data_IF_226633967917
#
_entry.id   IF_226633967917
#
_cell.length_a   1.000
_cell.length_b   1.000
_cell.length_c   1.000
_cell.angle_alpha   90.00
_cell.angle_beta   90.00
_cell.angle_gamma   90.00
#
_symmetry.space_group_name_H-M   'P 1'
#
loop_
_entity.id
_entity.type
_entity.pdbx_description
1 polymer ?
#
# COMPACT_ATOMS: atom_id res chain seq x y z
N UNK A 1 20.19 22.09 -12.24
CA UNK A 1 19.00 21.96 -11.31
C UNK A 1 18.59 20.73 -10.57
N UNK A 2 18.17 19.34 -11.60
CA UNK A 2 17.52 18.24 -11.21
C UNK A 2 17.59 17.18 -10.08
N UNK A 3 19.50 17.37 -9.72
CA UNK A 3 19.71 16.37 -8.65
C UNK A 3 19.48 17.08 -7.44
N UNK A 4 19.67 18.30 -6.85
CA UNK A 4 19.20 19.23 -5.78
C UNK A 4 17.62 19.30 -5.62
N UNK A 5 17.34 19.15 -6.01
CA UNK A 5 15.81 19.16 -6.59
C UNK A 5 15.27 17.62 -5.95
N UNK A 6 15.67 17.15 -7.04
CA UNK A 6 15.65 15.53 -6.70
C UNK A 6 15.74 15.50 -4.58
N UNK A 7 16.84 15.37 -4.71
CA UNK A 7 17.53 14.87 -2.87
C UNK A 7 16.95 15.73 -2.36
N UNK A 8 16.83 17.18 -2.26
CA UNK A 8 15.64 18.04 -1.08
C UNK A 8 14.04 17.09 -1.15
N UNK A 9 13.72 16.90 -2.50
CA UNK A 9 12.30 16.47 -2.34
C UNK A 9 12.69 14.81 -1.38
N UNK A 10 13.11 14.42 -1.90
CA UNK A 10 13.99 12.66 -1.61
C UNK A 10 13.94 13.05 0.49
N UNK A 11 14.40 13.93 0.84
CA UNK A 11 14.62 14.31 1.97
C UNK A 11 13.17 14.43 2.87
N UNK A 12 12.60 15.78 2.05
CA UNK A 12 10.60 15.84 2.37
C UNK A 12 10.09 14.66 2.74
N UNK A 13 10.36 13.99 1.62
CA UNK A 13 9.36 12.67 1.80
C UNK A 13 9.84 11.71 2.77
N UNK A 14 11.36 11.73 3.89
CA UNK A 14 11.50 10.62 4.29
C UNK A 14 11.25 11.34 5.81
N UNK A 15 11.35 12.83 6.24
CA UNK A 15 10.58 13.74 6.85
C UNK A 15 9.21 12.96 7.13
N UNK A 16 8.33 13.47 5.90
CA UNK A 16 6.96 13.19 5.78
C UNK A 16 6.55 11.43 6.37
N UNK A 17 7.58 10.77 5.78
CA UNK A 17 7.37 9.26 6.63
C UNK A 17 7.42 8.95 7.90
N UNK A 18 8.54 9.84 8.46
CA UNK A 18 8.81 9.51 10.16
C UNK A 18 7.35 10.45 10.65
N UNK A 19 6.47 11.27 10.21
CA UNK A 19 5.49 11.63 11.01
C UNK A 19 4.52 11.11 10.86
N UNK A 20 4.05 10.60 9.48
CA UNK A 20 3.09 9.15 9.65
C UNK A 20 3.53 7.92 10.41
N UNK A 21 5.09 7.86 10.87
CA UNK A 21 4.73 6.04 11.16
C UNK A 21 4.71 6.55 12.54
N UNK A 22 4.85 8.02 13.34
CA UNK A 22 4.28 8.29 14.79
C UNK A 22 3.24 8.42 14.89
N UNK A 23 2.41 8.85 13.95
CA UNK A 23 0.74 8.74 13.86
C UNK A 23 0.01 7.63 14.03
N UNK A 24 0.28 6.81 12.99
CA UNK A 24 -0.05 5.40 12.71
C UNK A 24 0.57 4.69 14.32
N UNK A 25 1.83 4.72 14.48
CA UNK A 25 2.25 3.58 16.22
C UNK A 25 1.45 4.42 17.49
N UNK A 26 0.90 5.67 17.38
CA UNK A 26 0.39 6.26 18.91
C UNK A 26 -1.22 5.71 18.59
N UNK A 27 -2.01 4.89 17.62
CA UNK A 27 -3.17 4.53 17.52
C UNK A 27 -4.23 5.51 18.61
N UNK A 28 -3.92 6.90 18.42
CA UNK A 28 -5.06 7.37 19.34
C UNK A 28 -6.65 7.46 18.41
N UNK A 29 -6.31 8.15 17.14
CA UNK A 29 -7.47 8.00 16.21
C UNK A 29 -7.57 7.27 14.92
N UNK A 30 -8.29 6.09 14.72
CA UNK A 30 -8.70 5.27 13.78
C UNK A 30 -8.40 5.51 12.34
N UNK A 31 -9.01 6.85 12.16
CA UNK A 31 -9.53 7.19 10.88
C UNK A 31 -8.23 7.88 10.44
N UNK A 32 -7.43 8.54 11.47
CA UNK A 32 -6.11 9.30 11.18
C UNK A 32 -5.23 8.42 11.42
N UNK A 33 -4.81 7.38 11.97
CA UNK A 33 -4.18 6.25 11.70
C UNK A 33 -4.31 5.58 10.78
N UNK A 34 -5.23 5.30 9.91
CA UNK A 34 -5.35 4.13 8.77
C UNK A 34 -4.80 5.34 7.78
N UNK A 35 -5.52 6.99 7.77
CA UNK A 35 -4.69 7.59 6.18
C UNK A 35 -2.69 7.37 6.49
N UNK A 36 -2.56 7.50 7.64
CA UNK A 36 -0.92 7.77 8.07
C UNK A 36 -0.66 5.97 7.67
N UNK A 37 -0.98 4.98 8.01
CA UNK A 37 -0.33 4.05 7.54
C UNK A 37 -0.17 3.81 6.19
N UNK A 38 -1.44 4.12 5.55
CA UNK A 38 -1.61 4.55 3.89
C UNK A 38 0.19 4.77 3.43
N UNK A 39 -0.05 6.31 3.72
CA UNK A 39 0.55 7.18 3.40
C UNK A 39 2.21 6.98 3.86
N UNK A 40 2.88 6.24 4.95
CA UNK A 40 3.61 5.38 4.98
C UNK A 40 4.09 4.69 3.96
N UNK A 41 2.78 3.65 3.33
CA UNK A 41 3.54 2.79 2.15
C UNK A 41 3.60 2.98 0.81
N UNK A 42 2.82 3.99 0.69
CA UNK A 42 3.07 4.59 -0.79
C UNK A 42 4.37 5.61 -0.80
N UNK A 43 4.88 6.24 0.20
CA UNK A 43 5.82 7.29 0.00
C UNK A 43 6.89 6.53 0.50
N UNK A 44 7.44 5.44 1.24
CA UNK A 44 8.05 4.72 0.68
C UNK A 44 8.13 3.49 -0.61
N UNK A 45 7.49 2.97 -0.89
CA UNK A 45 7.28 2.44 -2.32
C UNK A 45 7.94 3.57 -3.37
N UNK A 46 7.09 4.95 -3.33
CA UNK A 46 8.01 5.96 -4.25
C UNK A 46 9.40 6.03 -3.97
N UNK A 47 10.22 5.52 -2.94
CA UNK A 47 11.66 5.86 -2.77
C UNK A 47 12.36 4.36 -3.09
N UNK A 48 11.28 3.71 -2.96
CA UNK A 48 11.79 1.78 -3.25
C UNK A 48 12.25 1.23 -2.28
N UNK A 49 11.43 1.92 -1.21
CA UNK A 49 11.78 1.01 -0.04
C UNK A 49 10.86 0.08 -0.09
N UNK A 50 10.66 -1.12 -0.54
CA UNK A 50 9.27 -1.64 -0.43
C UNK A 50 9.36 -2.94 0.63
N UNK A 51 10.09 -3.18 1.46
CA UNK A 51 10.49 -3.90 2.91
C UNK A 51 9.71 -2.59 3.46
N UNK A 52 9.29 -1.81 3.58
CA UNK A 52 8.64 -0.75 4.48
C UNK A 52 7.10 -0.21 3.68
N UNK A 53 7.20 -0.14 2.54
CA UNK A 53 5.93 -0.49 1.36
C UNK A 53 5.32 -1.88 2.17
N UNK A 54 5.88 -2.57 1.85
CA UNK A 54 5.19 -4.43 1.76
C UNK A 54 4.76 -4.15 3.56
N UNK A 55 5.14 -3.98 4.71
CA UNK A 55 5.44 -3.86 6.14
C UNK A 55 3.82 -3.18 6.49
N UNK A 56 3.61 -1.76 5.70
CA UNK A 56 2.69 -1.02 5.81
C UNK A 56 1.51 -0.99 4.99
N UNK A 57 1.59 -1.40 4.18
CA UNK A 57 0.18 -2.44 3.15
C UNK A 57 0.03 -3.25 3.97
N UNK A 58 0.45 -4.31 4.15
CA UNK A 58 -0.09 -5.61 5.15
C UNK A 58 -0.36 -4.81 6.90
N UNK A 59 0.28 -4.24 7.20
CA UNK A 59 -0.71 -3.44 8.52
C UNK A 59 -1.81 -2.89 7.75
N UNK A 60 -2.07 -1.94 7.01
CA UNK A 60 -3.12 -1.61 6.54
C UNK A 60 -4.38 -3.10 6.36
N UNK A 61 -4.35 -3.78 5.49
CA UNK A 61 -4.93 -4.84 5.13
C UNK A 61 -5.50 -5.83 6.36
N UNK A 62 -5.08 -5.64 7.34
CA UNK A 62 -4.69 -6.60 8.56
C UNK A 62 -5.68 -5.67 9.73
N UNK A 63 -5.43 -4.60 9.64
CA UNK A 63 -6.45 -3.62 10.68
C UNK A 63 -7.00 -2.80 10.52
N UNK A 64 -7.58 -2.57 9.29
CA UNK A 64 -8.73 -1.87 8.40
C UNK A 64 -9.72 -2.64 7.59
N UNK A 65 -10.90 -2.04 7.51
CA UNK A 65 -12.04 -2.57 6.98
C UNK A 65 -12.25 -2.27 5.45
N UNK A 66 -13.20 -2.28 4.32
CA UNK A 66 -13.98 -1.80 3.48
C UNK A 66 -14.48 -0.53 3.86
N UNK A 67 -14.51 -0.06 5.00
CA UNK A 67 -15.22 1.08 5.20
C UNK A 67 -14.44 2.43 5.39
N UNK A 68 -12.67 2.22 5.06
CA UNK A 68 -12.16 2.66 5.20
C UNK A 68 -11.26 3.22 3.93
N UNK A 69 -11.01 4.34 3.83
CA UNK A 69 -10.69 4.87 2.41
C UNK A 69 -9.91 4.38 1.23
N UNK A 70 -8.81 3.78 2.48
CA UNK A 70 -7.71 3.25 1.16
C UNK A 70 -7.48 1.55 1.08
N UNK A 71 -8.60 0.73 1.91
CA UNK A 71 -8.79 -0.78 1.52
C UNK A 71 -8.35 -1.06 0.57
N UNK A 72 -9.28 -1.21 -0.55
CA UNK A 72 -9.50 -1.67 -1.79
C UNK A 72 -7.92 -1.21 -2.33
N UNK A 73 -7.21 0.00 -1.94
CA UNK A 73 -5.84 0.14 -2.61
C UNK A 73 -5.07 -0.80 -2.30
N UNK A 74 -5.02 -0.68 -0.82
CA UNK A 74 -4.01 -1.25 0.01
C UNK A 74 -4.05 -2.42 -0.87
N UNK A 75 -4.90 -3.09 -0.88
CA UNK A 75 -5.05 -4.68 -1.47
C UNK A 75 -4.46 -4.63 -2.71
N UNK A 76 -4.94 -4.00 -3.28
CA UNK A 76 -4.37 -3.65 -4.83
C UNK A 76 -3.06 -3.42 -4.94
N UNK A 77 -2.99 -2.07 -4.09
CA UNK A 77 -0.91 -1.86 -4.38
C UNK A 77 -0.08 -3.21 -4.03
N UNK A 78 -0.50 -3.84 -2.61
CA UNK A 78 0.12 -5.14 -2.41
C UNK A 78 -0.12 -6.05 -3.23
N UNK A 79 -0.80 -6.64 -3.53
CA UNK A 79 -1.07 -7.54 -4.36
C UNK A 79 0.09 -7.51 -5.75
N UNK A 80 -0.17 -5.99 -6.29
CA UNK A 80 0.60 -6.19 -7.69
C UNK A 80 2.25 -5.82 -7.29
N UNK A 81 2.17 -5.00 -5.69
CA UNK A 81 3.99 -5.63 -5.01
C UNK A 81 4.51 -6.92 -5.34
N UNK A 82 3.46 -7.72 -4.73
CA UNK A 82 4.25 -9.22 -5.17
C UNK A 82 4.32 -9.68 -6.56
N UNK A 83 3.67 -9.33 -7.28
CA UNK A 83 3.24 -9.55 -8.92
C UNK A 83 4.48 -9.45 -9.26
N UNK A 84 4.85 -7.53 -9.26
CA UNK A 84 5.83 -7.82 -9.47
C UNK A 84 7.03 -8.02 -9.07
N UNK A 85 7.48 -8.64 -7.86
CA UNK A 85 8.72 -9.12 -7.30
C UNK A 85 8.78 -10.63 -7.59
N UNK A 86 7.69 -11.54 -8.51
CA UNK A 86 7.65 -12.32 -8.87
C UNK A 86 7.23 -13.21 -7.73
N UNK A 87 6.55 -12.81 -7.05
CA UNK A 87 6.22 -13.83 -5.50
C UNK A 87 4.36 -13.96 -5.84
N UNK A 88 3.88 -14.91 -7.60
CA UNK A 88 2.43 -14.64 -7.79
C UNK A 88 1.46 -15.49 -6.89
N UNK A 89 2.26 -16.55 -5.66
CA UNK A 89 1.08 -17.09 -4.74
C UNK A 89 0.44 -15.40 -3.70
N UNK A 90 2.17 -14.99 -3.65
CA UNK A 90 0.88 -13.92 -2.12
C UNK A 90 0.38 -12.86 -3.34
N UNK A 91 0.74 -12.38 -3.99
CA UNK A 91 -0.38 -11.78 -5.29
C UNK A 91 -1.36 -12.22 -5.21
N UNK A 92 -1.45 -13.47 -6.21
CA UNK A 92 -2.50 -14.28 -5.93
C UNK A 92 -3.26 -14.27 -4.87
N UNK A 93 -2.90 -14.45 -4.08
CA UNK A 93 -3.97 -14.38 -2.14
C UNK A 93 -4.29 -13.24 -1.99
N UNK A 94 -3.55 -12.31 -1.81
CA UNK A 94 -4.16 -10.78 -1.82
C UNK A 94 -5.41 -10.27 -2.87
N UNK A 95 -5.05 -10.42 -4.12
CA UNK A 95 -6.10 -10.02 -4.80
C UNK A 95 -7.38 -10.54 -4.95
N UNK A 96 -7.21 -11.58 -4.46
CA UNK A 96 -8.52 -12.97 -4.30
C UNK A 96 -9.10 -12.07 -3.08
N UNK A 97 -8.73 -11.99 -1.97
CA UNK A 97 -9.49 -10.95 -1.04
C UNK A 97 -10.13 -9.75 -1.59
N UNK A 98 -9.00 -8.84 -2.53
CA UNK A 98 -9.24 -7.68 -2.53
C UNK A 98 -10.74 -7.84 -3.32
N UNK A 99 -10.94 -8.92 -4.53
CA UNK A 99 -12.14 -9.05 -5.02
C UNK A 99 -13.20 -9.25 -4.48
N UNK A 100 -12.95 -10.65 -3.02
CA UNK A 100 -13.76 -11.14 -2.30
C UNK A 100 -14.33 -9.81 -1.41
N UNK A 101 -13.64 -8.94 -0.96
CA UNK A 101 -14.14 -7.68 0.10
C UNK A 101 -14.96 -7.10 -0.44
N UNK A 102 -14.12 -5.81 -1.37
CA UNK A 102 -14.70 -5.05 -2.52
C UNK A 102 -15.13 -5.71 -3.82
N UNK A 103 -16.08 -6.08 -4.22
CA UNK A 103 -16.44 -6.47 -5.74
C UNK A 103 -16.44 -5.75 -6.66
N UNK A 104 -16.92 -4.69 -6.26
CA UNK A 104 -17.35 -3.12 -7.09
C UNK A 104 -16.54 -2.62 -7.10
N UNK A 105 -14.93 -2.38 -6.33
CA UNK A 105 -13.80 -1.87 -6.43
C UNK A 105 -13.45 -1.60 -8.04
N UNK A 106 -12.81 -0.25 -8.24
CA UNK A 106 -12.09 -0.11 -9.48
C UNK A 106 -11.20 -0.85 -9.61
N UNK A 107 -10.53 -1.39 -8.78
CA UNK A 107 -9.27 -1.92 -8.98
C UNK A 107 -9.38 -3.85 -9.26
N UNK A 108 -10.68 -3.74 -9.23
CA UNK A 108 -11.00 -5.57 -9.51
C UNK A 108 -11.20 -5.52 -11.30
N UNK A 109 -10.35 -4.88 -11.87
CA UNK A 109 -10.17 -4.94 -13.36
C UNK A 109 -9.40 -6.07 -13.87
N UNK A 110 -9.09 -5.83 -15.33
CA UNK A 110 -9.05 -6.62 -16.46
C UNK A 110 -7.21 -7.41 -15.43
N UNK A 111 -6.20 -6.31 -15.18
CA UNK A 111 -5.17 -6.88 -14.97
C UNK A 111 -5.57 -7.58 -13.59
N UNK A 112 -6.15 -7.41 -12.64
CA UNK A 112 -6.27 -8.36 -11.49
C UNK A 112 -6.92 -9.65 -11.64
N UNK A 113 -7.88 -9.53 -12.93
CA UNK A 113 -8.75 -10.97 -13.50
C UNK A 113 -7.63 -11.79 -14.39
N UNK A 114 -6.71 -10.85 -14.93
CA UNK A 114 -5.48 -11.93 -15.62
C UNK A 114 -4.13 -12.65 -14.75
N UNK A 115 -3.63 -11.85 -13.48
CA UNK A 115 -3.17 -12.11 -12.61
C UNK A 115 -3.56 -13.32 -11.65
N UNK A 116 -4.85 -13.33 -11.57
CA UNK A 116 -5.97 -14.30 -10.89
C UNK A 116 -5.98 -15.69 -11.77
N UNK A 117 -5.91 -15.47 -12.77
CA UNK A 117 -6.17 -16.88 -14.35
C UNK A 117 -4.14 -17.67 -14.58
N UNK A 118 -3.42 -16.65 -14.15
CA UNK A 118 -2.13 -17.42 -14.49
C UNK A 118 -1.43 -18.63 -13.93
N UNK A 119 -0.98 -19.61 -14.20
CA UNK A 119 -0.96 -20.68 -13.87
C UNK A 119 0.02 -20.57 -13.21
#
# INVERSE_FOLDING_TARGET
>A
MSKANTLKSEKKTKSSIQLYKKVADIGENKGNTSEATYQVAILSEKLKDYKTAEEYYKMYVENYSEKDAYFDESYYNLGMMYYNNGDLKNSKLTLKKLVNKVPNSMYNNSKVKEILKEE
#
